data_IF_077841524921
#
_entry.id   IF_077841524921
#
_cell.length_a   1.000
_cell.length_b   1.000
_cell.length_c   1.000
_cell.angle_alpha   90.00
_cell.angle_beta   90.00
_cell.angle_gamma   90.00
#
_symmetry.space_group_name_H-M   'P 1'
#
loop_
_entity.id
_entity.type
_entity.pdbx_description
1 polymer ?
#
# COMPACT_ATOMS: atom_id res chain seq x y z
N UNK A 1 50.52 9.70 24.24
CA UNK A 1 49.37 9.88 22.87
C UNK A 1 48.68 8.69 23.15
N UNK A 2 47.16 9.38 23.45
CA UNK A 2 45.73 8.63 22.91
C UNK A 2 46.09 7.16 23.73
N UNK A 3 45.46 7.04 24.96
CA UNK A 3 44.76 5.60 25.45
C UNK A 3 43.35 4.98 24.81
N UNK A 4 43.74 3.82 23.67
CA UNK A 4 42.59 3.61 23.30
C UNK A 4 41.78 2.57 24.46
N UNK A 5 40.76 2.89 24.87
CA UNK A 5 39.90 1.87 25.42
C UNK A 5 38.83 2.13 24.24
N UNK A 6 38.89 0.62 23.62
CA UNK A 6 37.71 -0.17 22.85
C UNK A 6 36.80 -0.76 23.80
N UNK A 7 35.87 -0.12 24.33
CA UNK A 7 34.86 -0.57 25.45
C UNK A 7 33.82 -1.71 24.65
N UNK A 8 33.37 -2.87 25.16
CA UNK A 8 32.51 -3.89 24.83
C UNK A 8 31.17 -3.44 24.59
N UNK A 9 30.15 -3.25 22.85
CA UNK A 9 29.21 -2.91 22.81
C UNK A 9 29.12 -3.84 21.32
N UNK A 10 27.93 -4.97 20.85
CA UNK A 10 27.48 -5.51 20.68
C UNK A 10 26.87 -6.08 19.03
N UNK A 11 25.79 -7.27 19.84
CA UNK A 11 25.43 -8.12 18.43
C UNK A 11 24.69 -8.05 18.47
N UNK A 12 24.75 -7.26 16.89
CA UNK A 12 23.72 -7.20 15.73
C UNK A 12 24.71 -7.29 14.55
N UNK A 13 24.93 -8.93 13.85
CA UNK A 13 24.99 -9.13 12.80
C UNK A 13 24.16 -9.79 11.91
N UNK A 14 23.18 -9.56 12.00
CA UNK A 14 21.47 -9.60 11.56
C UNK A 14 20.56 -8.50 11.23
N UNK A 15 20.66 -7.90 10.05
CA UNK A 15 19.94 -7.25 9.29
C UNK A 15 20.37 -6.36 8.02
N UNK A 16 20.47 -7.30 7.26
CA UNK A 16 20.39 -6.82 5.59
C UNK A 16 19.71 -5.75 5.66
N UNK A 17 19.10 -5.05 5.96
CA UNK A 17 17.71 -3.97 6.20
C UNK A 17 17.92 -2.42 5.77
N UNK A 18 19.20 -2.24 4.55
CA UNK A 18 19.76 -1.13 3.45
C UNK A 18 19.17 -1.49 2.19
N UNK A 19 17.71 -1.83 2.23
CA UNK A 19 17.36 -1.56 0.31
C UNK A 19 16.48 -0.44 0.27
N UNK A 20 16.68 0.80 0.27
CA UNK A 20 16.25 1.72 -0.24
C UNK A 20 14.48 1.44 -0.53
N UNK A 21 13.71 1.92 0.59
CA UNK A 21 12.10 2.65 0.68
C UNK A 21 12.38 3.99 -0.54
N UNK A 22 12.22 3.29 -1.82
CA UNK A 22 12.12 4.32 -2.82
C UNK A 22 10.86 5.39 -2.49
N UNK A 23 10.66 6.60 -2.11
CA UNK A 23 9.74 7.40 -1.85
C UNK A 23 9.42 7.85 -3.86
N UNK A 24 8.99 7.29 -4.31
CA UNK A 24 7.74 7.33 -5.34
C UNK A 24 7.02 9.39 -5.13
N UNK A 25 7.19 10.18 -6.33
CA UNK A 25 6.52 10.62 -6.16
C UNK A 25 5.10 11.44 -5.83
N UNK A 26 4.67 12.07 -4.79
CA UNK A 26 3.74 12.85 -4.02
C UNK A 26 2.70 13.85 -5.31
N UNK A 27 2.96 13.34 -6.48
CA UNK A 27 0.92 14.09 -6.83
C UNK A 27 0.66 12.97 -5.86
N UNK A 28 -0.78 14.21 -5.88
CA UNK A 28 -1.92 13.15 -5.47
C UNK A 28 -2.83 12.29 -6.25
N UNK A 29 -2.41 11.16 -6.20
CA UNK A 29 -3.14 10.04 -6.82
C UNK A 29 -4.58 10.17 -6.47
N UNK A 30 -5.47 10.43 -7.11
CA UNK A 30 -6.94 10.50 -6.41
C UNK A 30 -7.56 8.87 -6.06
N UNK A 31 -7.04 7.94 -6.95
CA UNK A 31 -7.44 6.53 -6.92
C UNK A 31 -6.49 6.06 -5.81
N UNK A 32 -5.47 6.23 -5.04
CA UNK A 32 -4.81 5.71 -4.40
C UNK A 32 -4.83 6.46 -3.04
N UNK A 33 -5.31 7.66 -2.75
CA UNK A 33 -5.95 8.37 -1.59
C UNK A 33 -6.93 7.42 -1.41
N UNK A 34 -8.20 7.68 -2.49
CA UNK A 34 -9.57 7.12 -2.37
C UNK A 34 -9.10 5.41 -1.90
N UNK A 35 -8.08 4.99 -2.01
CA UNK A 35 -8.07 3.51 -1.74
C UNK A 35 -8.00 3.04 -0.37
N UNK A 36 -6.98 4.33 -0.01
CA UNK A 36 -6.32 4.15 1.29
C UNK A 36 -7.72 4.70 2.00
N UNK A 37 -8.71 5.61 1.90
CA UNK A 37 -9.57 5.54 2.56
C UNK A 37 -10.56 4.69 2.98
N UNK A 38 -10.81 3.31 1.89
CA UNK A 38 -11.25 2.09 2.01
C UNK A 38 -10.60 1.39 2.89
N UNK A 39 -9.49 1.50 2.61
CA UNK A 39 -8.36 0.20 3.60
C UNK A 39 -8.35 1.03 4.87
N UNK A 40 -9.36 0.22 5.69
CA UNK A 40 -9.74 0.92 7.25
C UNK A 40 -8.76 0.25 8.01
N UNK A 41 -7.57 -0.96 7.79
CA UNK A 41 -6.94 -1.43 8.90
C UNK A 41 -5.63 -1.11 8.69
N UNK A 42 -5.49 -0.90 6.74
CA UNK A 42 -4.30 -0.43 6.70
C UNK A 42 -3.61 -1.38 6.16
N UNK A 43 -4.13 -2.92 5.54
CA UNK A 43 -3.60 -4.00 5.86
C UNK A 43 -2.61 -4.18 4.46
N UNK A 44 -3.46 -2.88 3.40
CA UNK A 44 -2.73 -2.56 1.66
C UNK A 44 -3.26 -3.51 0.79
N UNK A 45 -4.62 -4.08 1.34
CA UNK A 45 -5.89 -4.59 0.59
C UNK A 45 -7.43 -4.40 1.06
N UNK A 46 -8.21 -4.48 0.14
CA UNK A 46 -9.98 -4.15 0.41
C UNK A 46 -10.47 -5.32 0.88
N UNK A 47 -11.27 -5.14 2.02
CA UNK A 47 -11.85 -6.49 2.04
C UNK A 47 -13.32 -6.32 1.97
N UNK A 48 -13.98 -7.18 1.41
CA UNK A 48 -15.47 -7.22 1.30
C UNK A 48 -16.00 -6.17 1.71
N UNK A 49 -15.88 -6.64 3.28
CA UNK A 49 -16.73 -5.88 4.24
C UNK A 49 -16.19 -3.98 4.28
N UNK A 50 -14.76 -3.95 3.82
CA UNK A 50 -14.36 -2.55 3.73
C UNK A 50 -15.10 -1.92 2.46
N UNK A 51 -15.29 -2.22 1.58
CA UNK A 51 -15.38 -2.08 0.10
C UNK A 51 -17.03 -1.87 0.43
N UNK A 52 -17.99 -2.75 0.78
CA UNK A 52 -19.51 -2.30 1.14
C UNK A 52 -19.96 -1.59 2.11
N UNK A 53 -19.05 -1.07 3.03
CA UNK A 53 -19.21 -0.15 4.23
C UNK A 53 -18.58 1.26 3.54
N UNK A 54 -18.07 1.49 2.14
CA UNK A 54 -17.79 2.61 1.82
C UNK A 54 -18.68 2.91 0.31
N UNK A 55 -18.50 1.69 -0.58
CA UNK A 55 -19.18 1.47 -1.54
C UNK A 55 -20.31 0.67 -2.21
N UNK A 56 -21.73 1.62 -2.83
CA UNK A 56 -22.56 0.61 -3.12
C UNK A 56 -22.40 0.20 -4.42
N UNK A 57 -21.89 0.90 -5.49
CA UNK A 57 -21.52 0.30 -6.45
C UNK A 57 -20.26 0.84 -7.13
N UNK A 58 -19.18 0.44 -8.07
CA UNK A 58 -19.48 -1.30 -8.76
C UNK A 58 -19.49 -2.25 -7.00
N UNK A 59 -19.79 -3.39 -7.60
CA UNK A 59 -19.91 -4.38 -6.78
C UNK A 59 -18.60 -5.46 -6.57
N UNK A 60 -18.24 -5.72 -5.32
CA UNK A 60 -17.07 -6.09 -5.08
C UNK A 60 -16.05 -6.93 -5.84
N UNK A 61 -17.16 -8.18 -6.48
CA UNK A 61 -17.26 -9.48 -6.95
C UNK A 61 -16.91 -8.83 -8.98
N UNK A 62 -16.77 -7.44 -8.58
CA UNK A 62 -16.61 -7.27 -10.12
C UNK A 62 -15.00 -6.60 -10.16
N UNK A 63 -14.73 -6.03 -9.26
CA UNK A 63 -13.20 -5.52 -8.99
C UNK A 63 -12.42 -6.33 -8.41
N UNK A 64 -12.73 -7.16 -7.76
CA UNK A 64 -11.79 -8.91 -7.40
C UNK A 64 -12.00 -9.71 -8.68
N UNK A 65 -11.03 -9.14 -9.36
CA UNK A 65 -10.95 -9.45 -10.96
C UNK A 65 -10.38 -11.46 -10.45
N UNK A 66 -9.28 -11.22 -9.81
CA UNK A 66 -8.58 -12.60 -9.39
C UNK A 66 -9.68 -13.53 -8.52
N UNK A 67 -10.68 -13.04 -7.73
CA UNK A 67 -10.95 -13.71 -6.93
C UNK A 67 -11.18 -14.38 -5.36
N UNK A 68 -9.69 -13.86 -4.68
CA UNK A 68 -8.69 -14.35 -3.79
C UNK A 68 -9.76 -13.46 -2.21
N UNK A 69 -11.19 -12.68 -2.77
CA UNK A 69 -11.82 -12.37 -1.53
C UNK A 69 -11.11 -11.02 -1.35
N UNK A 70 -9.94 -10.14 -1.88
CA UNK A 70 -9.87 -9.16 -1.50
C UNK A 70 -9.48 -8.20 -3.07
N UNK A 71 -9.73 -6.86 -2.90
CA UNK A 71 -9.54 -5.84 -3.65
C UNK A 71 -7.77 -5.62 -3.58
N UNK A 72 -6.87 -5.76 -4.18
CA UNK A 72 -5.44 -5.39 -4.22
C UNK A 72 -5.60 -3.58 -4.93
N UNK A 73 -4.29 -2.69 -4.76
CA UNK A 73 -4.40 -1.50 -5.39
C UNK A 73 -4.67 -1.76 -6.66
N UNK A 74 -3.52 -3.00 -7.77
CA UNK A 74 -3.77 -3.35 -9.00
C UNK A 74 -5.25 -3.12 -9.66
N UNK A 75 -5.50 -4.03 -9.24
CA UNK A 75 -7.24 -4.42 -9.06
C UNK A 75 -8.16 -3.14 -8.75
N UNK A 76 -7.98 -1.82 -8.05
CA UNK A 76 -8.91 -1.41 -7.31
C UNK A 76 -8.25 -0.19 -8.62
N UNK A 77 -6.93 0.12 -9.14
CA UNK A 77 -6.50 0.60 -10.24
C UNK A 77 -6.96 0.94 -11.25
N UNK A 78 -7.00 -0.42 -11.72
CA UNK A 78 -7.99 -0.67 -13.01
C UNK A 78 -9.46 -0.22 -13.16
N UNK A 79 -10.06 -0.40 -12.27
CA UNK A 79 -11.26 0.03 -11.99
C UNK A 79 -11.78 1.65 -12.23
N UNK A 80 -10.41 2.52 -11.49
CA UNK A 80 -10.43 3.92 -10.85
C UNK A 80 -10.38 4.47 -12.18
N UNK A 81 -9.26 3.72 -13.08
CA UNK A 81 -8.98 4.63 -14.42
C UNK A 81 -10.04 4.47 -15.31
N UNK A 82 -10.58 3.39 -15.36
CA UNK A 82 -11.73 3.16 -16.16
C UNK A 82 -13.03 4.67 -16.04
N UNK A 83 -12.98 4.60 -14.72
CA UNK A 83 -14.09 5.79 -14.29
C UNK A 83 -13.39 7.14 -14.66
N UNK A 84 -12.13 7.17 -13.93
CA UNK A 84 -11.31 8.96 -14.01
C UNK A 84 -10.17 8.27 -14.95
N UNK A 85 -10.06 8.60 -15.98
CA UNK A 85 -8.93 8.21 -17.07
C UNK A 85 -7.77 9.59 -16.48
N UNK A 86 -8.25 10.60 -16.17
CA UNK A 86 -7.44 11.31 -15.64
C UNK A 86 -6.29 12.02 -14.25
N UNK A 87 -7.08 10.79 -13.73
CA UNK A 87 -6.66 10.43 -12.28
C UNK A 87 -5.55 9.45 -11.87
N UNK A 88 -5.56 8.61 -13.13
CA UNK A 88 -4.40 7.38 -13.23
C UNK A 88 -3.34 8.25 -13.68
N UNK A 89 -2.12 8.37 -13.38
CA UNK A 89 -1.08 8.66 -13.55
C UNK A 89 0.56 8.24 -13.51
#
# INVERSE_FOLDING_TARGET
MKKIKFFLVGSVILSLSLLFMSSNKITPDPCGEFYNAIDTDGNGSVSKAEWEAIIESPDFETVDGNQNGSISLGEFYVVCCTVYPDGCR
#
